data_IF_745516709303
#
_entry.id   IF_745516709303
#
_cell.length_a   1.000
_cell.length_b   1.000
_cell.length_c   1.000
_cell.angle_alpha   90.00
_cell.angle_beta   90.00
_cell.angle_gamma   90.00
#
_symmetry.space_group_name_H-M   'P 1'
#
loop_
_entity.id
_entity.type
_entity.pdbx_description
1 polymer ?
#
# COMPACT_ATOMS: atom_id res chain seq x y z
N UNK A 1 6.15 -6.72 -0.76
CA UNK A 1 6.47 -5.58 -1.62
C UNK A 1 7.02 -6.42 -3.00
N UNK A 2 6.93 -5.56 -4.21
CA UNK A 2 7.38 -6.57 -5.76
C UNK A 2 7.82 -5.48 -6.04
N UNK A 3 8.97 -6.00 -7.20
CA UNK A 3 10.23 -4.94 -7.65
C UNK A 3 9.65 -4.53 -8.89
N UNK A 4 9.87 -3.55 -9.31
CA UNK A 4 9.69 -2.77 -10.49
C UNK A 4 10.49 -2.24 -11.22
N UNK A 5 10.23 -2.06 -12.73
CA UNK A 5 11.47 -0.70 -13.05
C UNK A 5 10.91 0.55 -12.98
N UNK A 6 11.12 1.58 -13.17
CA UNK A 6 11.05 3.00 -13.30
C UNK A 6 9.78 3.21 -13.99
N UNK A 7 9.63 2.87 -15.32
CA UNK A 7 8.67 2.97 -16.28
C UNK A 7 7.43 2.25 -15.47
N UNK A 8 7.87 1.14 -15.09
CA UNK A 8 6.26 0.80 -14.88
C UNK A 8 5.47 1.30 -13.62
N UNK A 9 6.73 2.14 -12.74
CA UNK A 9 6.27 3.00 -11.49
C UNK A 9 5.40 3.84 -12.07
N UNK A 10 6.16 4.41 -13.58
CA UNK A 10 5.59 6.12 -13.85
C UNK A 10 3.82 5.37 -14.36
N UNK A 11 4.23 4.16 -15.06
CA UNK A 11 2.89 3.47 -15.62
C UNK A 11 1.32 3.77 -14.63
N UNK A 12 1.99 2.48 -13.54
CA UNK A 12 0.96 2.28 -12.42
C UNK A 12 0.40 3.61 -11.69
N UNK A 13 1.26 4.91 -11.96
CA UNK A 13 0.57 6.19 -11.18
C UNK A 13 0.54 7.49 -12.15
N UNK A 14 0.43 6.76 -13.61
CA UNK A 14 0.00 7.52 -14.57
C UNK A 14 0.32 8.87 -14.92
N UNK A 15 2.01 8.73 -14.69
CA UNK A 15 3.11 9.78 -14.58
C UNK A 15 2.31 10.72 -13.47
N UNK A 16 2.22 11.05 -12.52
CA UNK A 16 2.04 11.65 -11.86
C UNK A 16 3.56 11.78 -10.27
N UNK A 17 4.11 12.72 -11.04
CA UNK A 17 5.22 13.18 -10.08
C UNK A 17 5.24 12.86 -8.69
N UNK A 18 4.29 13.91 -8.94
CA UNK A 18 4.36 14.52 -7.12
C UNK A 18 3.05 13.44 -6.36
N UNK A 19 2.64 12.82 -6.47
CA UNK A 19 2.19 11.19 -6.25
C UNK A 19 3.74 10.44 -5.43
N UNK A 20 4.26 10.57 -6.48
CA UNK A 20 5.18 9.32 -6.44
C UNK A 20 6.18 10.17 -5.45
N UNK A 21 6.39 11.53 -5.08
CA UNK A 21 7.45 11.98 -3.95
C UNK A 21 6.74 11.17 -2.87
N UNK A 22 5.08 11.43 -2.67
CA UNK A 22 4.74 11.28 -1.57
C UNK A 22 4.53 9.75 -1.31
N UNK A 23 4.70 9.09 -2.28
CA UNK A 23 4.82 7.33 -2.14
C UNK A 23 6.18 7.38 -1.47
N UNK A 24 7.41 7.76 -2.20
CA UNK A 24 8.64 7.55 -1.53
C UNK A 24 8.85 8.15 0.00
N UNK A 25 8.23 9.04 0.28
CA UNK A 25 8.00 9.89 1.76
C UNK A 25 7.45 8.88 2.89
N UNK A 26 6.23 8.27 2.67
CA UNK A 26 5.93 7.75 2.91
C UNK A 26 6.29 5.72 3.58
N UNK A 27 7.34 5.41 2.10
CA UNK A 27 8.12 3.97 2.31
C UNK A 27 7.45 3.13 1.64
N UNK A 28 6.40 3.54 0.70
CA UNK A 28 5.12 2.91 -0.24
C UNK A 28 6.21 2.08 -1.47
N UNK A 29 7.09 2.89 -1.92
CA UNK A 29 7.95 3.09 -2.94
C UNK A 29 9.64 3.16 -2.47
N UNK A 30 10.49 2.26 -2.67
CA UNK A 30 11.91 2.35 -2.31
C UNK A 30 12.46 2.37 -3.31
N UNK A 31 13.56 2.95 -3.63
CA UNK A 31 14.34 2.96 -4.62
C UNK A 31 15.93 2.31 -4.58
N UNK A 32 16.36 1.28 -5.56
CA UNK A 32 17.32 1.42 -5.16
C UNK A 32 18.14 1.27 -7.06
N UNK A 33 19.19 1.48 -7.56
CA UNK A 33 20.34 1.94 -8.13
C UNK A 33 18.56 1.70 -9.63
N UNK A 34 18.18 0.95 -10.39
CA UNK A 34 17.89 0.66 -11.69
C UNK A 34 16.32 -0.15 -11.11
N UNK A 35 16.08 -0.46 -10.03
CA UNK A 35 14.94 -0.68 -10.08
C UNK A 35 14.06 0.29 -8.64
N UNK A 36 12.94 -0.24 -8.36
CA UNK A 36 12.17 0.32 -7.06
C UNK A 36 10.96 -0.76 -6.66
N UNK A 37 11.27 -0.88 -5.30
CA UNK A 37 10.34 -1.69 -4.61
C UNK A 37 8.88 -1.09 -4.35
N UNK A 38 7.84 -1.85 -4.47
CA UNK A 38 6.51 -1.08 -4.54
C UNK A 38 5.92 -2.34 -3.29
N UNK A 39 5.42 -1.43 -2.80
CA UNK A 39 3.77 -2.07 -2.32
C UNK A 39 2.59 -1.70 -2.74
N UNK A 40 2.36 -2.23 -4.09
CA UNK A 40 1.75 -2.25 -4.88
C UNK A 40 0.20 -1.97 -4.20
N UNK A 41 -0.48 -2.77 -3.34
CA UNK A 41 -1.92 -2.61 -3.00
C UNK A 41 -1.90 -0.88 -2.28
N UNK A 42 -0.80 -0.66 -1.50
CA UNK A 42 -1.05 0.73 -0.52
C UNK A 42 -1.19 1.61 -1.45
N UNK A 43 0.08 1.51 -3.01
CA UNK A 43 -0.08 2.25 -3.37
C UNK A 43 -1.15 2.48 -4.62
N UNK A 44 -1.94 1.76 -5.12
CA UNK A 44 -3.30 1.73 -5.58
C UNK A 44 -4.64 2.21 -5.01
N UNK A 45 -4.03 1.89 -3.82
CA UNK A 45 -4.99 2.31 -2.38
C UNK A 45 -4.96 4.12 -2.29
N UNK A 46 -3.80 4.70 -2.66
CA UNK A 46 -3.19 6.03 -2.21
C UNK A 46 -3.54 6.44 -3.70
N UNK A 47 -3.20 5.76 -4.95
CA UNK A 47 -3.85 6.46 -6.28
C UNK A 47 -5.26 6.88 -6.69
N UNK A 48 -6.33 5.52 -5.72
CA UNK A 48 -7.63 5.78 -6.10
C UNK A 48 -7.79 7.24 -5.34
N UNK A 49 -7.40 7.18 -4.03
CA UNK A 49 -8.03 8.13 -2.84
C UNK A 49 -7.42 9.79 -3.86
N UNK A 50 -6.05 9.95 -4.00
CA UNK A 50 -5.51 10.63 -4.64
C UNK A 50 -5.96 11.41 -5.73
N UNK A 51 -6.48 10.25 -7.01
CA UNK A 51 -6.97 10.86 -8.01
C UNK A 51 -7.87 11.18 -8.42
N UNK A 52 -8.59 9.85 -8.09
CA UNK A 52 -10.08 9.62 -8.51
C UNK A 52 -11.29 10.07 -7.18
N UNK A 53 -10.76 10.53 -5.99
CA UNK A 53 -11.57 11.20 -5.16
C UNK A 53 -10.90 12.27 -4.55
N UNK A 54 -10.26 12.68 -5.01
CA UNK A 54 -9.16 14.48 -4.84
C UNK A 54 -8.88 14.34 -2.68
N UNK A 55 -8.27 13.29 -2.91
CA UNK A 55 -8.47 13.01 -1.54
C UNK A 55 -6.51 13.66 -0.91
N UNK A 56 -6.61 14.84 -0.03
CA UNK A 56 -5.73 15.67 0.33
C UNK A 56 -4.10 14.40 1.33
N UNK A 57 -3.34 14.64 1.01
CA UNK A 57 -2.11 14.01 1.75
C UNK A 57 -2.42 13.22 2.57
N UNK A 58 -2.58 14.58 3.83
CA UNK A 58 -3.24 13.85 5.22
C UNK A 58 -4.30 12.84 5.45
N UNK A 59 -5.20 12.93 4.63
CA UNK A 59 -6.25 12.14 4.23
C UNK A 59 -6.10 10.76 4.05
N UNK A 60 -5.33 10.59 2.91
CA UNK A 60 -4.52 9.25 2.63
C UNK A 60 -3.72 8.64 3.58
N UNK A 61 -2.91 9.84 4.45
CA UNK A 61 -1.75 9.23 5.34
C UNK A 61 -3.00 8.73 6.31
N UNK A 62 -4.09 8.81 6.52
CA UNK A 62 -5.02 8.00 7.87
C UNK A 62 -5.61 6.84 7.05
N UNK A 63 -6.09 7.05 5.96
CA UNK A 63 -7.18 5.44 5.00
C UNK A 63 -5.63 4.69 5.02
N UNK A 64 -4.43 4.85 4.64
CA UNK A 64 -3.02 3.74 4.89
C UNK A 64 -2.95 2.85 6.06
N UNK A 65 -3.10 4.12 7.51
CA UNK A 65 -2.92 3.33 8.23
C UNK A 65 -4.43 2.70 8.87
N UNK A 66 -5.18 2.87 8.77
CA UNK A 66 -6.39 2.23 8.69
C UNK A 66 -6.50 0.88 8.19
N UNK A 67 -5.95 0.72 6.86
CA UNK A 67 -6.15 -0.36 6.21
C UNK A 67 -5.06 -1.18 6.37
N UNK A 68 -4.29 -0.25 6.59
CA UNK A 68 -3.00 -1.79 8.07
C UNK A 68 -3.05 -2.58 9.06
N UNK A 69 -4.02 -1.44 9.64
CA UNK A 69 -4.53 -1.89 10.95
C UNK A 69 -5.88 -2.90 10.97
N UNK A 70 -6.90 -2.81 9.25
CA UNK A 70 -7.56 -3.79 9.20
C UNK A 70 -7.04 -5.02 8.51
N UNK A 71 -6.13 -4.96 8.20
CA UNK A 71 -5.04 -5.72 7.41
C UNK A 71 -4.46 -6.93 8.71
N UNK A 72 -3.99 -5.83 9.78
CA UNK A 72 -3.78 -6.83 10.98
C UNK A 72 -5.07 -7.55 11.75
N UNK A 73 -5.92 -6.88 11.77
CA UNK A 73 -7.20 -7.32 12.55
C UNK A 73 -7.46 -8.25 11.91
N UNK A 74 -7.17 -8.25 10.45
CA UNK A 74 -8.07 -9.71 9.89
C UNK A 74 -7.00 -10.80 9.84
N UNK A 75 -5.75 -11.03 9.68
CA UNK A 75 -5.01 -11.99 10.16
C UNK A 75 -5.22 -12.19 11.49
N UNK A 76 -5.35 -11.42 12.43
CA UNK A 76 -5.16 -12.22 13.51
C UNK A 76 -6.10 -12.79 14.09
N UNK A 77 -7.59 -12.65 13.62
CA UNK A 77 -9.10 -13.28 13.45
C UNK A 77 -8.49 -14.80 12.49
N UNK A 78 -7.78 -14.56 11.50
CA UNK A 78 -8.16 -15.92 11.19
C UNK A 78 -6.77 -16.63 11.71
N UNK A 79 -5.61 -16.16 12.41
CA UNK A 79 -5.21 -17.32 12.96
C UNK A 79 -5.83 -17.32 14.57
N UNK A 80 -6.57 -16.76 14.95
CA UNK A 80 -7.67 -16.83 16.43
C UNK A 80 -8.59 -18.43 15.66
N UNK A 81 -9.46 -18.32 14.58
CA UNK A 81 -10.06 -19.31 14.03
C UNK A 81 -9.55 -20.55 13.72
N UNK A 82 -8.06 -20.56 13.12
CA UNK A 82 -7.47 -21.48 12.86
C UNK A 82 -7.07 -22.59 14.49
N UNK A 83 -6.53 -21.11 15.30
CA UNK A 83 -6.44 -21.90 16.40
C UNK A 83 -7.81 -22.75 17.28
N UNK A 84 -8.76 -22.19 16.99
CA UNK A 84 -9.92 -22.75 17.49
C UNK A 84 -10.08 -23.71 16.88
N UNK A 85 -10.10 -23.83 15.62
CA UNK A 85 -10.35 -25.12 14.78
C UNK A 85 -9.80 -25.86 15.32
N UNK A 86 -8.27 -26.20 15.27
CA UNK A 86 -7.09 -26.52 15.86
C UNK A 86 -7.65 -27.46 17.09
N UNK A 87 -8.11 -26.29 18.21
CA UNK A 87 -8.74 -27.10 19.95
C UNK A 87 -10.23 -27.82 19.83
N UNK A 88 -10.76 -27.61 18.28
CA UNK A 88 -11.69 -28.63 18.79
C UNK A 88 -11.94 -29.53 18.03
N UNK A 89 -10.67 -30.33 17.67
CA UNK A 89 -10.36 -31.37 16.99
C UNK A 89 -10.48 -32.87 18.18
#
# INVERSE_FOLDING_TARGET
>A
MTRFTYQHLLELVEGDDELIVHLVEEGLVERAEDTVTVDVDRVLLARTLWRDLDVDWPGIEVALRLAEELRAARRRIAELEAALAAASR
#
